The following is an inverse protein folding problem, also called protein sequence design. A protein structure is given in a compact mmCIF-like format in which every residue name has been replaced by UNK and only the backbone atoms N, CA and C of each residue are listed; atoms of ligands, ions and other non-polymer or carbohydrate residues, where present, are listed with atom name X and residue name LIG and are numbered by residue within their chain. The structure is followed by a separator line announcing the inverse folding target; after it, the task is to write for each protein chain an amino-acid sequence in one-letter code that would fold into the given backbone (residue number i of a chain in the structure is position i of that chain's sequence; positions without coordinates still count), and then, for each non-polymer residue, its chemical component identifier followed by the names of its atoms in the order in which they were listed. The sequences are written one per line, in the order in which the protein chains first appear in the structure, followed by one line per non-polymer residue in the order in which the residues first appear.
data_IF_651712688892
#
_entry.id   IF_651712688892
#
_cell.length_a   1.000
_cell.length_b   1.000
_cell.length_c   1.000
_cell.angle_alpha   90.00
_cell.angle_beta   90.00
_cell.angle_gamma   90.00
#
_symmetry.space_group_name_H-M   'P 1'
#
loop_
_entity.id
_entity.type
_entity.pdbx_description
1 polymer ?
#
# COMPACT_ATOMS: atom_id res chain seq x y z
N UNK A 1 29.82 -11.34 3.79
CA UNK A 1 29.21 -9.89 4.85
C UNK A 1 28.35 -9.76 3.59
N UNK A 2 28.93 -8.46 2.83
CA UNK A 2 27.98 -7.73 1.73
C UNK A 2 27.15 -8.62 0.76
N UNK A 3 27.72 -9.85 0.00
CA UNK A 3 26.60 -10.67 -0.34
C UNK A 3 25.19 -11.01 0.10
N UNK A 4 25.69 -11.27 1.64
CA UNK A 4 24.16 -11.39 2.39
C UNK A 4 22.78 -10.29 2.41
N UNK A 5 23.77 -9.41 2.81
CA UNK A 5 23.05 -7.88 2.50
C UNK A 5 22.45 -7.72 1.98
N UNK A 6 23.11 -7.86 0.82
CA UNK A 6 22.31 -7.58 -1.38
C UNK A 6 21.20 -8.58 -1.39
N UNK A 7 21.56 -9.87 -0.48
CA UNK A 7 20.80 -11.31 -1.11
C UNK A 7 19.57 -10.39 -0.36
N UNK A 8 19.69 -10.43 0.84
CA UNK A 8 18.59 -9.64 2.01
C UNK A 8 17.82 -8.76 1.69
N UNK A 9 18.11 -7.66 1.07
CA UNK A 9 17.55 -6.60 0.04
C UNK A 9 17.01 -6.87 -0.98
N UNK A 10 17.67 -7.48 -1.51
CA UNK A 10 16.51 -8.07 -3.14
C UNK A 10 15.41 -9.26 -2.87
N UNK A 11 15.34 -10.06 -1.63
CA UNK A 11 14.25 -10.15 -0.74
C UNK A 11 13.43 -9.23 -0.46
N UNK A 12 13.85 -8.62 -0.04
CA UNK A 12 12.80 -7.56 0.51
C UNK A 12 11.98 -6.49 -0.34
N UNK A 13 13.06 -6.06 -1.55
CA UNK A 13 11.94 -5.76 -2.90
C UNK A 13 11.38 -6.42 -3.14
N UNK A 14 12.07 -7.49 -3.54
CA UNK A 14 11.09 -8.86 -4.40
C UNK A 14 9.89 -8.67 -3.28
N UNK A 15 9.30 -9.19 -2.32
CA UNK A 15 8.58 -9.31 -1.48
C UNK A 15 7.64 -8.18 -1.62
N UNK A 16 8.11 -6.95 -1.34
CA UNK A 16 7.65 -5.84 -1.31
C UNK A 16 6.37 -5.48 -2.80
N UNK A 17 7.49 -5.90 -4.04
CA UNK A 17 6.70 -5.17 -5.18
C UNK A 17 5.46 -6.81 -5.43
N UNK A 18 5.78 -7.86 -5.10
CA UNK A 18 4.85 -8.63 -5.03
C UNK A 18 3.69 -8.47 -4.57
N UNK A 19 4.01 -8.18 -2.83
CA UNK A 19 2.98 -7.91 -1.83
C UNK A 19 1.98 -6.54 -2.26
N UNK A 20 3.01 -5.90 -3.09
CA UNK A 20 2.10 -4.48 -3.04
C UNK A 20 1.17 -4.30 -4.56
N UNK A 21 1.66 -5.14 -5.28
CA UNK A 21 1.00 -5.42 -6.57
C UNK A 21 -0.86 -5.99 -6.48
N UNK A 22 -0.19 -7.09 -5.52
CA UNK A 22 -1.30 -8.05 -5.17
C UNK A 22 -2.53 -7.40 -4.68
N UNK A 23 -1.57 -6.74 -3.28
CA UNK A 23 -2.15 -5.96 -1.96
C UNK A 23 -3.20 -4.81 -2.74
N UNK A 24 -2.98 -4.17 -4.06
CA UNK A 24 -3.95 -3.04 -5.04
C UNK A 24 -4.53 -3.78 -5.80
N UNK A 25 -4.29 -4.69 -6.20
CA UNK A 25 -5.65 -5.85 -6.98
C UNK A 25 -6.66 -5.86 -5.79
N UNK A 26 -6.19 -5.96 -4.89
CA UNK A 26 -7.33 -6.84 -3.67
C UNK A 26 -8.07 -5.92 -3.06
N UNK A 27 -7.11 -5.07 -3.43
CA UNK A 27 -7.65 -3.02 -2.39
C UNK A 27 -8.59 -2.33 -3.72
N UNK A 28 -8.70 -2.52 -4.56
CA UNK A 28 -9.52 -1.99 -5.51
C UNK A 28 -10.88 -2.93 -5.77
N UNK A 29 -10.74 -4.29 -5.65
CA UNK A 29 -12.06 -5.32 -5.81
C UNK A 29 -12.58 -4.85 -4.50
N UNK A 30 -12.04 -4.56 -3.55
CA UNK A 30 -12.48 -4.50 -1.82
C UNK A 30 -13.04 -3.24 -2.15
N UNK A 31 -12.92 -2.29 -2.63
CA UNK A 31 -13.00 -0.74 -2.72
C UNK A 31 -14.29 -0.59 -3.54
N UNK A 32 -14.52 -1.57 -4.74
CA UNK A 32 -15.53 -1.55 -5.55
C UNK A 32 -16.71 -2.92 -4.78
N UNK A 33 -16.08 -3.24 -4.18
CA UNK A 33 -17.06 -3.75 -2.73
C UNK A 33 -17.76 -3.01 -2.10
N UNK A 34 -17.08 -1.72 -1.76
CA UNK A 34 -17.63 -0.85 -1.00
C UNK A 34 -18.93 -0.04 -1.79
N UNK A 35 -18.47 0.70 -2.75
CA UNK A 35 -19.52 1.12 -3.72
C UNK A 35 -20.56 0.23 -3.91
N UNK A 36 -20.67 -0.89 -3.85
CA UNK A 36 -21.59 -1.86 -4.82
C UNK A 36 -23.07 -1.52 -4.20
N UNK A 37 -24.46 -1.42 -4.97
CA UNK A 37 -25.37 -1.30 -4.51
C UNK A 37 -25.88 -2.85 -3.70
N UNK A 38 -25.28 -3.79 -4.20
CA UNK A 38 -26.06 -5.11 -3.42
C UNK A 38 -25.04 -5.05 -1.80
N UNK A 39 -26.40 -5.06 -1.04
CA UNK A 39 -26.22 -5.09 0.41
C UNK A 39 -25.24 -5.73 0.93
N UNK A 40 -25.33 -7.38 0.42
CA UNK A 40 -24.25 -8.65 0.79
C UNK A 40 -23.06 -8.53 0.47
N UNK A 41 -22.63 -7.72 -0.91
CA UNK A 41 -21.24 -7.70 -1.23
C UNK A 41 -20.33 -6.47 -0.40
N UNK A 42 -21.34 -5.63 0.09
CA UNK A 42 -20.45 -4.42 0.59
C UNK A 42 -20.77 -5.00 1.95
N UNK A 43 -21.27 -5.62 2.62
CA UNK A 43 -20.78 -6.34 3.85
C UNK A 43 -20.17 -6.91 3.84
N UNK A 44 -19.77 -8.15 3.36
CA UNK A 44 -18.75 -8.96 3.14
C UNK A 44 -17.44 -7.88 2.91
N UNK A 45 -17.21 -7.19 1.85
CA UNK A 45 -16.48 -6.47 1.90
C UNK A 45 -15.75 -5.33 3.10
N UNK A 46 -16.88 -5.08 3.64
CA UNK A 46 -16.50 -3.78 5.40
C UNK A 46 -16.28 -4.99 6.44
N UNK A 47 -16.97 -5.93 6.45
CA UNK A 47 -16.63 -7.05 7.45
C UNK A 47 -14.72 -7.30 7.06
N UNK A 48 -14.30 -8.05 5.65
CA UNK A 48 -13.25 -8.04 5.61
C UNK A 48 -12.21 -6.99 6.04
N UNK A 49 -12.45 -6.00 5.59
CA UNK A 49 -11.61 -4.49 5.87
C UNK A 49 -11.52 -4.44 7.42
N UNK A 50 -12.63 -4.31 7.81
CA UNK A 50 -12.66 -4.07 9.50
C UNK A 50 -12.36 -5.33 10.33
N UNK A 51 -12.03 -6.54 9.72
CA UNK A 51 -11.23 -7.57 10.44
C UNK A 51 -9.63 -7.37 10.16
N UNK A 52 -9.17 -6.76 9.28
CA UNK A 52 -7.80 -7.06 8.71
C UNK A 52 -7.02 -6.11 9.35
N UNK A 53 -7.42 -5.20 9.30
CA UNK A 53 -7.19 -3.40 9.50
C UNK A 53 -7.03 -3.58 11.02
N UNK A 54 -7.25 -4.16 11.76
CA UNK A 54 -7.62 -4.22 13.54
C UNK A 54 -6.26 -5.30 13.89
N UNK A 55 -5.98 -6.17 13.03
CA UNK A 55 -5.18 -7.16 13.59
C UNK A 55 -3.58 -6.95 12.86
N UNK A 56 -2.68 -6.28 14.17
CA UNK A 56 -1.07 -6.76 13.89
C UNK A 56 -0.83 -7.33 12.69
N UNK A 57 0.17 -6.30 12.02
CA UNK A 57 0.63 -7.11 10.86
C UNK A 57 1.20 -8.66 11.27
N UNK A 58 2.18 -8.22 12.20
CA UNK A 58 2.89 -9.63 13.32
C UNK A 58 2.17 -10.54 13.55
N UNK A 59 1.15 -10.28 14.64
CA UNK A 59 0.14 -11.46 14.47
C UNK A 59 -0.87 -12.22 13.61
N UNK A 60 -0.58 -11.33 12.62
CA UNK A 60 -1.74 -11.75 11.35
C UNK A 60 -0.46 -12.60 10.85
N UNK A 61 0.66 -12.56 10.37
CA UNK A 61 2.09 -13.56 10.02
C UNK A 61 1.90 -14.42 10.78
N UNK A 62 1.92 -14.23 12.59
CA UNK A 62 2.35 -15.75 13.43
C UNK A 62 0.91 -16.25 13.30
N UNK A 63 -0.36 -16.11 13.19
CA UNK A 63 -1.11 -17.14 13.18
C UNK A 63 -1.32 -17.73 11.94
N UNK A 64 -0.67 -16.78 10.82
CA UNK A 64 -0.71 -17.68 9.15
C UNK A 64 0.32 -18.49 9.67
N UNK A 65 1.27 -18.47 10.14
CA UNK A 65 2.38 -19.71 10.38
C UNK A 65 2.44 -20.86 11.27
N UNK A 66 1.76 -20.46 12.15
CA UNK A 66 0.71 -21.25 12.92
C UNK A 66 -0.57 -22.64 12.26
N UNK A 67 -1.01 -22.11 11.83
CA UNK A 67 -1.97 -22.61 11.14
C UNK A 67 -1.38 -23.42 9.53
N UNK A 68 -0.83 -22.57 8.48
CA UNK A 68 -0.22 -23.43 7.30
C UNK A 68 1.27 -24.03 7.70
N UNK A 69 1.97 -23.91 8.53
CA UNK A 69 3.61 -24.36 8.40
C UNK A 69 3.52 -25.51 9.58
N UNK A 70 2.31 -25.67 10.47
CA UNK A 70 2.37 -26.77 11.59
C UNK A 70 3.82 -27.03 11.77
N UNK A 71 4.54 -28.19 11.82
CA UNK A 71 6.21 -28.48 11.76
C UNK A 71 7.10 -28.34 10.68
N UNK A 72 6.51 -27.72 9.23
CA UNK A 72 7.19 -27.61 8.40
C UNK A 72 7.97 -26.31 7.74
N UNK A 73 9.30 -26.29 7.97
CA UNK A 73 10.21 -25.06 7.63
C UNK A 73 10.11 -24.45 6.31
N UNK A 74 9.37 -24.57 5.62
CA UNK A 74 9.57 -24.71 4.34
C UNK A 74 8.74 -23.18 3.73
N UNK A 75 7.74 -22.73 4.16
CA UNK A 75 6.81 -21.67 3.89
C UNK A 75 6.68 -20.43 4.44
N UNK A 76 7.98 -20.23 4.75
CA UNK A 76 8.01 -18.61 5.03
C UNK A 76 7.45 -17.59 4.13
N UNK A 77 8.10 -17.71 3.32
CA UNK A 77 7.63 -16.89 2.21
C UNK A 77 6.47 -16.45 1.56
N UNK A 78 6.17 -17.56 1.56
CA UNK A 78 4.72 -17.61 0.93
C UNK A 78 3.67 -17.27 1.73
N UNK A 79 3.66 -17.68 3.11
CA UNK A 79 3.03 -16.92 4.70
C UNK A 79 3.32 -15.60 4.59
N UNK A 80 4.28 -14.90 4.52
CA UNK A 80 4.85 -13.89 4.67
C UNK A 80 3.90 -12.99 3.27
N UNK A 81 3.68 -13.77 2.13
CA UNK A 81 3.30 -12.71 1.08
C UNK A 81 1.23 -13.06 0.92
N UNK A 82 1.38 -13.96 1.38
CA UNK A 82 -0.24 -13.89 1.83
C UNK A 82 -0.45 -12.77 3.25
N UNK A 83 -0.22 -13.02 4.15
CA UNK A 83 -0.14 -12.31 4.99
C UNK A 83 -0.28 -10.89 5.08
N UNK A 84 0.90 -10.37 4.33
CA UNK A 84 1.17 -8.95 4.24
C UNK A 84 0.36 -8.78 3.45
N UNK A 85 0.31 -9.29 2.15
CA UNK A 85 -1.06 -8.76 0.75
C UNK A 85 -2.21 -8.60 0.81
N UNK A 86 -2.22 -9.56 2.39
CA UNK A 86 -4.05 -9.12 2.44
C UNK A 86 -3.95 -7.71 3.61
N UNK A 87 -2.61 -7.60 4.62
CA UNK A 87 -2.71 -6.52 5.34
C UNK A 87 -2.55 -5.12 4.80
N UNK A 88 -1.80 -5.34 3.66
CA UNK A 88 -1.55 -3.97 2.94
C UNK A 88 -2.85 -3.79 2.09
N UNK A 89 -4.02 -4.81 1.64
CA UNK A 89 -4.44 -4.47 1.11
C UNK A 89 -5.82 -3.63 1.59
N UNK A 90 -6.15 -4.10 2.69
CA UNK A 90 -7.23 -3.80 3.71
C UNK A 90 -7.00 -2.28 3.95
N UNK A 91 -5.46 -1.85 4.13
CA UNK A 91 -5.21 -0.49 4.33
C UNK A 91 -5.15 0.61 2.94
N UNK A 92 -4.83 -0.19 1.34
CA UNK A 92 -5.25 0.22 0.22
C UNK A 92 -6.63 0.36 -0.54
N UNK A 93 -7.48 -0.51 0.40
CA UNK A 93 -8.90 -0.40 0.56
C UNK A 93 -9.30 1.50 0.82
N UNK A 94 -8.87 1.45 2.25
CA UNK A 94 -9.35 3.05 2.70
C UNK A 94 -8.55 4.12 1.74
N UNK A 95 -7.34 3.74 1.14
CA UNK A 95 -6.94 4.92 0.26
C UNK A 95 -7.58 5.10 -0.94
N UNK A 96 -8.02 3.78 -1.86
CA UNK A 96 -8.91 4.18 -2.99
C UNK A 96 -10.42 4.62 -2.38
N UNK A 97 -10.49 4.19 -1.26
CA UNK A 97 -12.76 4.59 -0.75
C UNK A 97 -12.02 6.00 -0.53
N UNK A 98 -11.00 6.49 0.01
CA UNK A 98 -10.71 8.03 0.36
C UNK A 98 -11.11 8.68 -1.11
N UNK A 99 -10.06 8.46 -2.34
CA UNK A 99 -10.20 8.99 -3.35
C UNK A 99 -11.59 9.21 -3.98
N UNK A 100 -12.10 7.57 -4.14
CA UNK A 100 -13.54 8.07 -4.52
C UNK A 100 -14.60 8.83 -3.84
N UNK A 101 -14.77 9.34 -2.67
CA UNK A 101 -14.97 10.08 -1.46
C UNK A 101 -14.65 11.41 -1.77
N UNK A 102 -13.46 12.09 -2.37
CA UNK A 102 -12.78 13.02 -2.68
C UNK A 102 -13.44 13.96 -4.12
N UNK A 103 -13.75 12.76 -4.72
CA UNK A 103 -14.90 13.69 -6.20
C UNK A 103 -16.32 14.22 -5.48
N UNK A 104 -15.82 15.70 -5.94
CA UNK A 104 -17.78 16.04 -5.48
C UNK A 104 -18.58 15.70 -6.31
N UNK A 105 -19.61 15.11 -5.61
CA UNK A 105 -21.30 15.08 -6.42
C UNK A 105 -21.31 15.86 -6.74
N UNK A 106 -21.44 17.14 -6.88
CA UNK A 106 -21.90 18.33 -8.26
C UNK A 106 -21.42 17.93 -9.44
N UNK A 107 -19.59 17.55 -9.57
CA UNK A 107 -19.43 17.40 -10.72
C UNK A 107 -19.96 15.88 -11.54
N UNK A 108 -20.25 15.37 -10.83
CA UNK A 108 -20.87 13.67 -11.10
C UNK A 108 -22.36 14.30 -11.78
N UNK A 109 -23.24 14.98 -10.95
CA UNK A 109 -24.40 15.46 -11.33
C UNK A 109 -24.38 16.26 -12.81
N UNK A 110 -23.14 17.04 -12.72
CA UNK A 110 -23.06 17.72 -13.85
C UNK A 110 -22.57 17.22 -15.06
N UNK A 111 -22.14 16.11 -14.73
CA UNK A 111 -21.94 15.10 -16.02
C UNK A 111 -22.97 14.50 -15.99
N UNK A 112 -24.36 14.42 -15.48
CA UNK A 112 -25.03 13.65 -15.76
C UNK A 112 -26.25 14.70 -16.82
N UNK A 113 -26.42 15.48 -16.00
CA UNK A 113 -26.94 16.68 -16.61
C UNK A 113 -26.96 16.96 -18.27
N UNK A 114 -25.42 16.70 -18.74
CA UNK A 114 -24.60 16.73 -20.35
C UNK A 114 -25.00 15.51 -21.02
N UNK A 115 -25.93 14.68 -20.38
CA UNK A 115 -26.05 13.10 -20.89
C UNK A 115 -24.91 12.19 -20.81
N UNK A 116 -23.59 12.47 -20.00
CA UNK A 116 -22.77 11.13 -19.84
C UNK A 116 -23.11 10.04 -19.07
N UNK A 117 -22.80 9.03 -19.72
CA UNK A 117 -23.72 7.82 -19.57
C UNK A 117 -22.50 7.63 -18.10
N UNK A 118 -22.97 6.46 -17.04
CA UNK A 118 -21.87 5.90 -15.80
C UNK A 118 -21.05 5.79 -15.65
N UNK A 119 -20.52 4.80 -17.09
CA UNK A 119 -18.90 4.55 -17.62
C UNK A 119 -18.19 5.77 -17.84
N UNK A 120 -18.84 6.74 -18.97
CA UNK A 120 -18.34 7.88 -19.71
C UNK A 120 -17.54 9.08 -17.72
N UNK A 121 -19.15 9.32 -16.86
CA UNK A 121 -18.73 9.88 -16.31
C UNK A 121 -17.31 8.90 -15.18
N UNK A 122 -17.53 7.82 -14.75
CA UNK A 122 -16.69 7.19 -14.41
C UNK A 122 -15.07 7.51 -14.73
N UNK A 123 -15.01 7.49 -16.13
CA UNK A 123 -13.63 7.21 -16.59
C UNK A 123 -13.17 8.97 -16.82
N UNK A 124 -14.28 9.31 -17.15
CA UNK A 124 -13.67 10.88 -17.57
C UNK A 124 -13.36 11.98 -16.90
N UNK A 125 -14.58 11.45 -15.76
CA UNK A 125 -14.72 12.65 -14.53
C UNK A 125 -13.94 11.95 -13.24
N UNK A 126 -14.44 10.95 -12.93
CA UNK A 126 -14.04 10.62 -11.08
C UNK A 126 -13.05 9.65 -11.47
N UNK A 127 -12.48 9.21 -12.38
CA UNK A 127 -11.09 8.34 -12.32
C UNK A 127 -9.86 9.24 -12.65
N UNK A 128 -9.70 10.56 -13.26
CA UNK A 128 -8.60 11.20 -13.65
C UNK A 128 -8.53 11.85 -11.70
N UNK A 129 -9.24 12.37 -11.17
CA UNK A 129 -9.04 12.83 -9.59
C UNK A 129 -9.18 12.18 -8.55
N UNK A 130 -9.64 10.77 -8.96
CA UNK A 130 -9.31 9.60 -8.03
C UNK A 130 -7.90 9.36 -7.83
N UNK A 131 -7.09 9.10 -9.47
CA UNK A 131 -5.95 8.69 -9.54
C UNK A 131 -5.08 10.25 -8.72
N UNK A 132 -5.39 10.98 -9.05
CA UNK A 132 -4.76 12.24 -8.39
C UNK A 132 -4.27 12.51 -7.05
N UNK A 133 -6.06 11.92 -6.84
CA UNK A 133 -6.00 12.47 -5.30
C UNK A 133 -5.66 11.18 -4.36
N UNK A 134 -5.28 9.95 -4.84
CA UNK A 134 -4.53 9.05 -3.95
C UNK A 134 -3.25 8.71 -4.02
N UNK A 135 -2.64 9.42 -5.33
CA UNK A 135 -1.29 8.94 -5.67
C UNK A 135 0.12 9.79 -4.80
N UNK A 136 -0.26 10.50 -3.56
CA UNK A 136 0.55 10.64 -2.82
C UNK A 136 0.07 9.64 -1.35
N UNK A 137 -0.77 9.23 -1.42
CA UNK A 137 -0.78 8.16 -0.24
C UNK A 137 -0.57 6.83 -0.45
N UNK A 138 -0.65 6.75 -1.73
CA UNK A 138 -0.54 5.30 -2.26
C UNK A 138 1.38 4.97 -2.19
N UNK A 139 2.04 6.01 -2.70
CA UNK A 139 3.63 6.15 -2.64
C UNK A 139 3.97 5.82 -1.19
N UNK A 140 3.11 6.30 -0.51
CA UNK A 140 3.53 6.18 1.41
C UNK A 140 2.91 4.62 1.90
N UNK A 141 1.49 3.99 1.29
CA UNK A 141 1.68 3.03 1.69
C UNK A 141 2.66 2.06 0.57
N UNK A 142 3.20 2.07 -0.40
CA UNK A 142 4.48 1.54 -0.49
C UNK A 142 5.69 1.38 -0.10
N UNK A 143 6.00 2.43 0.55
CA UNK A 143 6.95 2.65 1.53
C UNK A 143 6.82 1.66 2.82
N UNK A 144 5.47 2.38 3.04
CA UNK A 144 5.00 1.80 4.60
C UNK A 144 5.25 -0.06 4.09
N UNK A 145 4.68 -0.29 3.15
CA UNK A 145 4.61 -2.05 2.48
C UNK A 145 6.12 -2.44 2.18
N UNK A 146 7.12 -1.72 1.95
CA UNK A 146 8.62 -2.42 2.12
C UNK A 146 9.57 -2.16 3.86
N UNK A 147 8.90 -1.53 4.68
CA UNK A 147 9.05 -1.06 5.85
C UNK A 147 8.39 -2.91 6.72
N UNK A 148 7.12 -3.22 6.69
CA UNK A 148 6.32 -3.80 7.03
C UNK A 148 7.06 -5.29 6.53
N UNK A 149 8.14 -6.06 5.61
CA UNK A 149 8.44 -6.93 5.25
C UNK A 149 9.26 -7.24 6.32
N UNK A 150 10.06 -6.36 7.15
CA UNK A 150 11.10 -6.93 8.36
C UNK A 150 10.31 -7.75 9.24
N UNK A 151 9.04 -7.27 9.33
CA UNK A 151 8.30 -8.63 10.11
C UNK A 151 7.96 -9.87 10.00
N UNK A 152 8.35 -10.38 8.68
CA UNK A 152 8.75 -11.47 7.91
C UNK A 152 9.71 -12.29 8.60
N UNK A 153 10.73 -11.73 8.77
CA UNK A 153 11.92 -12.17 9.76
C UNK A 153 11.78 -13.13 10.78
N UNK A 154 10.52 -12.72 11.88
CA UNK A 154 9.94 -13.64 12.90
C UNK A 154 9.62 -14.92 12.60
N UNK A 155 8.92 -14.98 10.90
CA UNK A 155 8.64 -16.05 10.91
C UNK A 155 9.83 -16.70 10.10
N UNK A 156 10.55 -16.83 10.07
CA UNK A 156 12.52 -17.14 9.04
C UNK A 156 12.17 -16.71 7.71
N UNK A 157 11.83 -15.35 7.72
CA UNK A 157 12.33 -15.13 5.95
C UNK A 157 13.68 -13.93 6.08
N UNK A 158 14.68 -14.98 5.55
CA UNK A 158 15.88 -14.01 5.50
C UNK A 158 15.96 -12.95 4.42
N UNK A 159 15.33 -11.85 5.09
CA UNK A 159 15.28 -10.62 4.28
C UNK A 159 16.17 -9.88 5.15
N UNK A 160 15.67 -8.46 4.87
CA UNK A 160 17.25 -7.41 4.90
C UNK A 160 17.91 -7.31 6.36
N UNK A 161 16.42 -7.11 7.19
CA UNK A 161 16.79 -7.19 8.92
C UNK A 161 17.33 -8.33 9.21
N UNK A 162 16.99 -9.87 9.13
CA UNK A 162 17.65 -10.85 9.83
C UNK A 162 18.38 -11.36 8.69
N UNK A 163 19.41 -10.45 7.89
CA UNK A 163 20.41 -10.74 7.06
C UNK A 163 21.58 -9.99 8.31
N UNK A 164 21.26 -8.97 8.61
CA UNK A 164 22.34 -8.24 9.64
C UNK A 164 22.28 -8.47 10.51
N UNK A 165 21.01 -9.48 10.91
CA UNK A 165 21.16 -10.03 12.98
C UNK A 165 22.73 -11.22 12.02
N UNK A 166 22.95 -11.46 11.30
CA UNK A 166 24.11 -12.30 11.04
C UNK A 166 25.48 -11.79 11.61
N UNK A 167 25.71 -10.34 11.41
CA UNK A 167 26.60 -10.00 11.93
C UNK A 167 27.50 -10.06 13.38
N UNK A 168 28.67 -10.11 13.29
CA UNK A 168 29.61 -10.54 14.50
C UNK A 168 29.04 -9.47 15.62
N UNK A 169 28.95 -8.47 15.63
CA UNK A 169 28.59 -7.16 16.64
C UNK A 169 26.99 -6.85 16.07
N UNK A 170 26.18 -7.43 17.21
CA UNK A 170 24.71 -7.50 17.23
C UNK A 170 24.47 -5.86 16.90
N UNK A 171 25.13 -4.85 17.90
CA UNK A 171 24.39 -3.49 17.95
C UNK A 171 24.53 -3.32 16.69
N UNK A 172 25.55 -3.16 15.81
CA UNK A 172 26.30 -2.88 14.68
C UNK A 172 25.07 -3.26 13.20
N UNK A 173 24.57 -4.78 13.13
CA UNK A 173 23.53 -4.92 12.70
C UNK A 173 22.35 -4.67 12.83
N UNK A 174 22.04 -4.03 13.65
CA UNK A 174 20.89 -3.27 14.75
C UNK A 174 20.59 -1.88 13.93
N UNK A 175 22.26 -1.00 14.22
CA UNK A 175 22.64 -0.24 13.15
C UNK A 175 22.06 0.44 11.56
N UNK A 176 22.86 -0.88 11.70
CA UNK A 176 23.08 -1.23 9.80
C UNK A 176 21.32 -1.28 9.58
N UNK A 177 20.28 -2.25 10.17
CA UNK A 177 19.38 -1.65 9.79
C UNK A 177 18.18 -0.79 10.13
N UNK A 178 18.21 0.00 11.38
CA UNK A 178 18.03 1.13 11.15
C UNK A 178 18.24 2.16 9.98
N UNK A 179 19.70 2.10 9.98
CA UNK A 179 19.89 3.15 9.01
C UNK A 179 19.75 3.28 7.65
N UNK A 180 19.20 1.52 6.95
CA UNK A 180 18.63 1.04 6.18
C UNK A 180 17.50 1.60 5.64
N UNK A 181 16.88 1.46 6.46
CA UNK A 181 14.67 1.64 6.67
C UNK A 181 14.69 3.35 6.71
N UNK A 182 15.84 3.58 7.57
CA UNK A 182 15.50 5.36 7.60
C UNK A 182 16.13 5.54 6.20
N UNK A 183 17.36 5.84 5.60
CA UNK A 183 17.29 5.85 4.30
C UNK A 183 16.27 5.78 3.21
N UNK A 184 15.68 4.22 3.22
CA UNK A 184 14.44 4.04 1.92
C UNK A 184 13.37 5.07 2.77
N UNK A 185 13.00 5.05 4.00
CA UNK A 185 12.11 6.33 4.29
C UNK A 185 12.18 7.53 3.72
N UNK A 186 12.93 8.18 3.88
CA UNK A 186 13.83 9.50 3.39
C UNK A 186 13.33 9.39 2.17
N UNK A 187 14.42 8.46 1.42
CA UNK A 187 14.26 8.75 -0.49
C UNK A 187 12.79 8.44 -0.45
N UNK A 188 11.75 7.36 0.11
CA UNK A 188 10.61 7.47 -0.09
C UNK A 188 9.71 8.94 0.08
N UNK A 189 10.07 9.68 1.24
CA UNK A 189 9.50 10.64 1.63
C UNK A 189 9.78 11.56 0.35
N UNK A 190 10.63 12.28 0.27
CA UNK A 190 11.49 12.94 -0.67
C UNK A 190 11.01 12.77 -1.90
N UNK A 191 10.76 11.96 -2.47
CA UNK A 191 9.97 11.43 -4.14
C UNK A 191 8.42 12.16 -3.94
N UNK A 192 7.34 11.84 -2.92
CA UNK A 192 6.27 12.18 -2.35
C UNK A 192 6.08 13.24 -2.57
N UNK A 193 7.59 13.68 -1.51
CA UNK A 193 7.39 15.58 -1.69
C UNK A 193 7.25 16.16 -3.00
N UNK A 194 8.35 15.59 -3.61
CA UNK A 194 8.46 16.40 -5.12
C UNK A 194 7.51 16.06 -5.93
N UNK A 195 6.53 14.80 -5.47
CA UNK A 195 5.23 14.83 -6.63
C UNK A 195 4.30 15.75 -5.65
N UNK A 196 4.10 15.75 -4.85
CA UNK A 196 3.28 16.69 -4.50
C UNK A 196 3.27 18.24 -4.49
N UNK A 197 4.42 18.66 -4.66
CA UNK A 197 4.91 20.21 -4.95
C UNK A 197 4.56 20.62 -6.18
N UNK A 198 4.81 19.63 -6.97
CA UNK A 198 4.53 19.58 -8.51
C UNK A 198 3.04 19.98 -8.26
N UNK A 199 2.32 19.32 -8.50
CA UNK A 199 0.84 19.77 -8.21
C UNK A 199 0.36 20.96 -7.79
N UNK A 200 0.68 21.68 -6.35
CA UNK A 200 0.33 22.47 -6.01
C UNK A 200 0.66 24.00 -6.64
N UNK A 201 1.81 23.66 -7.60
CA UNK A 201 2.48 24.88 -8.33
C UNK A 201 1.42 24.96 -9.59
N UNK A 202 1.10 23.60 -9.83
CA UNK A 202 -0.04 23.53 -11.46
C UNK A 202 -1.24 24.03 -11.40
N UNK A 203 -1.97 23.75 -10.26
CA UNK A 203 -2.46 24.45 -9.18
C UNK A 203 -3.01 25.84 -9.18
N UNK A 204 -1.84 26.68 -8.66
CA UNK A 204 -1.80 27.93 -8.39
C UNK A 204 -2.05 28.61 -9.89
N UNK A 205 -0.94 28.16 -11.06
CA UNK A 205 -0.94 28.38 -12.11
C UNK A 205 -2.10 28.89 -12.90
N UNK A 206 -2.80 28.02 -13.04
CA UNK A 206 -4.55 27.17 -13.52
C UNK A 206 -5.65 28.83 -12.58
N UNK A 207 -5.31 29.06 -11.61
CA UNK A 207 -5.89 29.56 -10.85
C UNK A 207 -5.79 31.16 -11.14
N UNK A 208 -4.65 31.77 -11.09
CA UNK A 208 -4.10 32.95 -11.69
C UNK A 208 -4.58 33.49 -12.90
N UNK A 209 -4.13 32.35 -14.06
CA UNK A 209 -4.47 32.31 -15.46
C UNK A 209 -6.14 32.98 -15.24
N UNK A 210 -6.88 31.84 -14.19
CA UNK A 210 -8.87 31.86 -14.80
C UNK A 210 -9.11 33.72 -14.13
N UNK A 211 -8.12 34.02 -12.71
CA UNK A 211 -8.53 36.12 -12.23
C UNK A 211 -8.09 36.56 -13.52
N UNK A 212 -7.33 36.24 -14.34
CA UNK A 212 -7.00 37.67 -15.17
C UNK A 212 -7.88 37.60 -16.83
N UNK A 213 -8.53 36.52 -16.93
CA UNK A 213 -10.26 36.71 -17.73
C UNK A 213 -10.98 36.68 -17.70
#
# INVERSE_FOLDING_TARGET
MIIKILSGLGVTFFLTIVCFVTASLIGIVTCAGFCSGNKVIRTIAKVYNGIIIKIPPLVMLMLFALIIMGDRNNGSILIAYIGLSLFVAANLTGVFFGGVCAVADGEIEAARTIGMSKMQTFFHIMLPQIIESIVPVYMSMFVMCMQITSVASVIGVKEFLSTTDGISNAALGIVLSIAGYFLIGTLGDFVITRMGKRKHIKSKDYLEKSEVR
#
